data_IF_848503228908
#
_entry.id   IF_848503228908
#
_cell.length_a   1.000
_cell.length_b   1.000
_cell.length_c   1.000
_cell.angle_alpha   90.00
_cell.angle_beta   90.00
_cell.angle_gamma   90.00
#
_symmetry.space_group_name_H-M   'P 1'
#
loop_
_entity.id
_entity.type
_entity.pdbx_description
1 polymer ?
#
# COMPACT_ATOMS: atom_id res chain seq x y z
N UNK A 1 6.39 -22.61 -16.27
CA UNK A 1 5.17 -22.62 -15.46
C UNK A 1 3.85 -22.38 -16.61
N UNK A 2 3.25 -22.92 -15.90
CA UNK A 2 1.58 -22.36 -16.31
C UNK A 2 1.10 -21.47 -16.29
N UNK A 3 0.27 -21.02 -16.74
CA UNK A 3 -0.81 -19.60 -16.54
C UNK A 3 -1.73 -20.17 -15.66
N UNK A 4 -1.93 -19.36 -14.33
CA UNK A 4 -3.25 -19.82 -13.69
C UNK A 4 -4.59 -20.22 -14.08
N UNK A 5 -4.79 -21.53 -13.75
CA UNK A 5 -6.58 -21.50 -14.21
C UNK A 5 -7.36 -20.63 -14.47
N UNK A 6 -7.52 -20.01 -13.24
CA UNK A 6 -8.63 -19.27 -12.91
C UNK A 6 -8.31 -18.03 -13.72
N UNK A 7 -9.59 -17.24 -13.81
CA UNK A 7 -10.00 -16.06 -15.02
C UNK A 7 -9.45 -15.24 -13.82
N UNK A 8 -10.19 -15.04 -12.31
CA UNK A 8 -10.02 -14.31 -11.13
C UNK A 8 -8.85 -13.94 -11.16
N UNK A 9 -7.99 -14.87 -10.69
CA UNK A 9 -6.19 -14.75 -10.52
C UNK A 9 -5.37 -13.99 -11.97
N UNK A 10 -6.20 -14.34 -12.77
CA UNK A 10 -5.73 -13.55 -14.00
C UNK A 10 -6.01 -12.27 -14.08
N UNK A 11 -6.86 -12.05 -13.91
CA UNK A 11 -7.54 -10.61 -13.56
C UNK A 11 -6.76 -9.70 -12.67
N UNK A 12 -6.67 -10.52 -11.37
CA UNK A 12 -6.03 -10.17 -10.10
C UNK A 12 -4.57 -9.27 -10.76
N UNK A 13 -3.51 -10.64 -11.56
CA UNK A 13 -2.83 -10.41 -11.71
C UNK A 13 -2.46 -9.09 -12.43
N UNK A 14 -3.23 -8.75 -13.43
CA UNK A 14 -3.64 -7.84 -14.32
C UNK A 14 -3.47 -6.73 -13.88
N UNK A 15 -4.51 -6.81 -12.84
CA UNK A 15 -5.11 -5.26 -11.95
C UNK A 15 -3.26 -4.83 -11.28
N UNK A 16 -3.18 -5.91 -10.76
CA UNK A 16 -1.58 -5.96 -9.84
C UNK A 16 -0.91 -5.21 -10.91
N UNK A 17 -0.55 -5.40 -12.14
CA UNK A 17 0.28 -5.05 -13.25
C UNK A 17 0.60 -3.40 -13.66
N UNK A 18 -0.97 -3.22 -13.33
CA UNK A 18 -1.40 -1.48 -13.70
C UNK A 18 -1.14 -1.16 -12.41
N UNK A 19 -1.34 -1.43 -10.95
CA UNK A 19 -1.20 -1.02 -9.91
C UNK A 19 0.37 -0.58 -9.62
N UNK A 20 1.09 -1.77 -9.85
CA UNK A 20 2.29 -1.43 -9.85
C UNK A 20 3.11 -0.44 -10.50
N UNK A 21 2.68 -0.23 -12.11
CA UNK A 21 3.14 0.72 -12.86
C UNK A 21 2.59 2.29 -12.62
N UNK A 22 1.21 2.18 -11.81
CA UNK A 22 1.03 3.16 -11.60
C UNK A 22 1.76 3.78 -10.38
N UNK A 23 1.80 2.98 -9.39
CA UNK A 23 2.90 3.32 -7.78
C UNK A 23 4.43 3.62 -8.53
N UNK A 24 4.74 2.99 -9.16
CA UNK A 24 6.09 2.79 -9.78
C UNK A 24 6.13 4.11 -10.47
N UNK A 25 5.30 4.76 -11.33
CA UNK A 25 5.35 6.22 -11.65
C UNK A 25 5.02 7.59 -10.67
N UNK A 26 3.78 7.37 -9.34
CA UNK A 26 4.02 7.94 -7.98
C UNK A 26 5.79 8.01 -7.91
N UNK A 27 6.34 6.98 -7.60
CA UNK A 27 7.24 7.14 -6.82
C UNK A 27 8.42 7.65 -7.57
N UNK A 28 8.70 7.69 -9.14
CA UNK A 28 9.24 8.56 -10.00
C UNK A 28 9.42 9.66 -9.97
N UNK A 29 7.98 10.13 -9.96
CA UNK A 29 7.67 11.46 -10.11
C UNK A 29 7.48 12.35 -8.24
N UNK A 30 8.20 11.66 -7.47
CA UNK A 30 7.91 12.45 -6.02
C UNK A 30 9.38 12.05 -5.95
N UNK A 31 10.76 11.18 -5.98
CA UNK A 31 12.16 11.48 -5.96
C UNK A 31 12.38 12.07 -7.29
N UNK A 32 11.80 13.18 -7.60
CA UNK A 32 12.33 14.53 -8.27
C UNK A 32 12.49 15.56 -7.49
N UNK A 33 11.48 14.78 -6.05
CA UNK A 33 11.90 16.05 -5.02
C UNK A 33 13.11 16.01 -4.11
N UNK A 34 13.64 16.62 -3.31
CA UNK A 34 14.64 16.41 -2.37
C UNK A 34 14.06 16.55 -1.05
N UNK A 35 14.49 15.98 0.11
CA UNK A 35 14.31 15.94 1.52
C UNK A 35 13.75 14.27 1.90
N UNK A 36 13.25 14.56 3.04
CA UNK A 36 13.17 13.29 3.97
C UNK A 36 11.73 13.17 3.47
N UNK A 37 10.75 14.15 3.47
CA UNK A 37 9.14 13.93 2.99
C UNK A 37 9.39 13.39 1.55
N UNK A 38 9.59 13.48 0.47
CA UNK A 38 10.49 12.64 -0.77
C UNK A 38 10.22 11.86 -0.74
N UNK A 39 11.86 11.54 0.19
CA UNK A 39 12.11 9.94 -0.35
C UNK A 39 11.23 9.15 0.97
N UNK A 40 10.53 9.53 1.86
CA UNK A 40 9.66 8.45 2.60
C UNK A 40 8.30 8.27 1.24
N UNK A 41 7.79 9.18 0.91
CA UNK A 41 6.66 8.63 0.01
C UNK A 41 7.28 7.74 -1.44
N UNK A 42 8.48 8.60 -2.16
CA UNK A 42 8.63 7.69 -2.87
C UNK A 42 9.26 6.14 -2.77
N UNK A 43 9.83 6.16 -1.65
CA UNK A 43 10.16 4.51 -1.13
C UNK A 43 8.51 3.57 -0.68
N UNK A 44 7.97 4.64 -0.03
CA UNK A 44 6.45 3.75 0.06
C UNK A 44 5.78 2.94 -1.23
N UNK A 45 5.53 4.22 -2.29
CA UNK A 45 4.98 3.97 -3.57
C UNK A 45 6.32 2.83 -4.72
N UNK A 46 7.20 3.12 -4.01
CA UNK A 46 8.45 2.32 -4.89
C UNK A 46 8.42 0.57 -4.21
N UNK A 47 8.18 0.63 -3.15
CA UNK A 47 7.21 -0.65 -2.00
C UNK A 47 6.30 -1.56 -2.55
N UNK A 48 5.26 -0.37 -2.72
CA UNK A 48 3.80 -0.79 -3.32
C UNK A 48 4.13 -1.59 -4.74
N UNK A 49 4.92 -0.35 -5.57
CA UNK A 49 5.12 -1.11 -6.98
C UNK A 49 5.50 -2.46 -7.20
N UNK A 50 6.83 -2.64 -6.66
CA UNK A 50 7.52 -3.79 -5.89
C UNK A 50 6.77 -5.10 -5.56
N UNK A 51 5.95 -4.91 -4.62
CA UNK A 51 4.76 -5.58 -3.85
C UNK A 51 3.63 -5.78 -5.27
N UNK A 52 3.58 -5.12 -5.43
CA UNK A 52 2.11 -5.85 -6.75
C UNK A 52 3.04 -6.07 -8.10
N UNK A 53 3.90 -5.49 -8.61
CA UNK A 53 4.95 -6.68 -9.69
C UNK A 53 4.97 -8.05 -9.13
N UNK A 54 5.80 -8.30 -7.90
CA UNK A 54 5.55 -9.65 -7.62
C UNK A 54 4.45 -10.28 -7.68
N UNK A 55 3.40 -9.22 -6.76
CA UNK A 55 2.15 -10.06 -6.57
C UNK A 55 1.32 -10.39 -7.71
N UNK A 56 1.88 -9.49 -9.07
CA UNK A 56 1.28 -10.54 -10.04
C UNK A 56 1.90 -11.78 -10.96
N UNK A 57 2.97 -12.24 -10.32
CA UNK A 57 3.73 -13.16 -10.71
C UNK A 57 2.66 -14.63 -9.96
N UNK A 58 2.56 -14.18 -8.53
CA UNK A 58 2.36 -15.21 -7.62
C UNK A 58 0.38 -15.60 -8.39
N UNK A 59 0.07 -14.48 -8.40
CA UNK A 59 -1.64 -14.64 -8.99
C UNK A 59 -1.61 -15.30 -10.67
N UNK A 60 -0.56 -15.14 -11.59
CA UNK A 60 -0.29 -15.05 -12.95
C UNK A 60 0.02 -16.55 -13.24
N UNK A 61 0.57 -17.49 -12.07
CA UNK A 61 0.99 -18.80 -12.58
C UNK A 61 0.80 -19.93 -10.97
N UNK A 62 0.44 -20.99 -12.51
CA UNK A 62 0.34 -21.99 -11.29
C UNK A 62 1.52 -22.83 -10.39
N UNK A 63 1.58 -23.00 -9.37
CA UNK A 63 2.94 -23.13 -8.63
C UNK A 63 2.29 -23.57 -7.27
N UNK A 64 3.47 -24.64 -7.03
CA UNK A 64 3.20 -25.00 -5.70
C UNK A 64 2.91 -24.36 -4.29
N UNK A 65 2.36 -24.45 -3.42
CA UNK A 65 2.34 -23.67 -2.03
C UNK A 65 3.87 -22.81 -1.87
N UNK A 66 4.41 -24.29 -1.34
CA UNK A 66 6.35 -23.71 -0.90
C UNK A 66 6.63 -22.41 -2.04
N UNK A 67 6.11 -22.32 -3.46
CA UNK A 67 7.34 -21.80 -4.07
C UNK A 67 5.99 -20.35 -4.21
N UNK A 68 4.70 -20.45 -3.93
CA UNK A 68 4.03 -19.29 -3.53
C UNK A 68 4.19 -18.42 -2.50
N UNK A 69 4.48 -19.44 -1.24
CA UNK A 69 4.73 -18.94 0.11
C UNK A 69 5.79 -17.84 0.02
N UNK A 70 6.86 -18.28 -0.68
CA UNK A 70 8.45 -17.86 -0.56
C UNK A 70 8.23 -16.14 -1.49
N UNK A 71 7.46 -16.48 -2.48
CA UNK A 71 7.28 -15.40 -3.35
C UNK A 71 6.47 -14.26 -2.64
N UNK A 72 5.41 -14.85 -1.63
CA UNK A 72 4.97 -13.88 -0.70
C UNK A 72 5.57 -13.14 0.11
N UNK A 73 6.79 -13.69 0.88
CA UNK A 73 7.54 -12.99 1.37
C UNK A 73 8.32 -11.79 1.65
N UNK A 74 8.85 -11.53 0.29
CA UNK A 74 8.90 -9.79 -0.51
C UNK A 74 8.18 -9.26 -0.58
N UNK A 75 6.95 -9.54 -0.70
CA UNK A 75 5.44 -8.96 -0.93
C UNK A 75 5.31 -8.55 0.24
N UNK A 76 4.94 -9.12 1.21
CA UNK A 76 4.65 -8.97 2.73
C UNK A 76 5.49 -8.04 3.31
N UNK A 77 6.88 -7.99 3.32
CA UNK A 77 7.96 -7.54 3.77
C UNK A 77 7.64 -6.00 3.18
N UNK A 78 7.40 -6.11 1.74
CA UNK A 78 7.30 -4.71 1.35
C UNK A 78 6.29 -3.95 1.57
N UNK A 79 4.88 -4.77 1.68
CA UNK A 79 3.96 -4.04 1.76
C UNK A 79 4.23 -3.08 3.87
N UNK A 80 4.90 -4.69 4.54
CA UNK A 80 4.39 -3.91 6.07
C UNK A 80 5.81 -2.52 5.72
N UNK A 81 6.84 -2.81 5.42
CA UNK A 81 7.28 -1.23 4.80
C UNK A 81 6.42 -0.29 4.16
N UNK A 82 6.13 -0.40 3.62
CA UNK A 82 4.83 0.95 2.77
C UNK A 82 3.94 1.20 3.70
N UNK A 83 3.42 0.60 4.82
CA UNK A 83 2.56 1.30 5.60
C UNK A 83 3.13 1.93 6.69
N UNK A 84 4.45 1.26 7.39
CA UNK A 84 5.52 1.91 7.91
C UNK A 84 5.97 3.44 7.55
N UNK A 85 6.35 3.19 6.78
CA UNK A 85 6.43 4.79 5.67
C UNK A 85 5.26 5.68 5.90
N UNK A 86 4.34 5.29 5.36
CA UNK A 86 2.96 6.35 5.19
C UNK A 86 2.77 6.77 6.36
N UNK A 87 2.77 5.78 7.59
CA UNK A 87 2.91 6.80 9.18
C UNK A 87 3.96 7.55 8.95
N UNK A 88 5.04 7.62 8.80
CA UNK A 88 6.31 8.23 8.97
C UNK A 88 5.85 9.58 8.39
N UNK A 89 5.44 9.42 7.27
CA UNK A 89 5.16 10.35 5.67
C UNK A 89 4.11 10.97 6.68
N UNK A 90 2.98 10.62 7.39
CA UNK A 90 2.06 11.71 7.90
C UNK A 90 2.59 12.54 9.43
N UNK A 91 3.81 11.67 9.76
CA UNK A 91 4.34 12.33 11.24
C UNK A 91 5.33 13.75 10.67
N UNK A 92 5.87 13.35 9.44
CA UNK A 92 6.53 14.58 8.97
C UNK A 92 6.08 15.33 8.39
N UNK A 93 4.18 15.35 8.06
CA UNK A 93 3.35 16.68 8.52
C UNK A 93 3.22 17.48 9.60
N UNK A 94 3.02 16.48 10.16
CA UNK A 94 2.41 16.80 11.77
C UNK A 94 3.20 17.33 12.65
N UNK A 95 4.73 16.68 12.54
CA UNK A 95 5.46 17.11 13.43
C UNK A 95 7.03 17.29 13.56
N UNK A 96 7.43 17.65 11.92
CA UNK A 96 8.51 17.92 10.90
C UNK A 96 9.87 16.87 10.95
N UNK A 97 10.38 17.09 10.47
CA UNK A 97 11.80 15.65 9.88
C UNK A 97 12.42 15.37 11.07
N UNK A 98 12.37 16.52 12.48
CA UNK A 98 13.36 15.91 13.71
C UNK A 98 12.36 14.06 13.91
N UNK A 99 11.49 14.94 14.51
CA UNK A 99 10.40 13.70 15.13
C UNK A 99 10.13 12.40 13.90
N UNK A 100 10.26 12.79 12.95
CA UNK A 100 10.35 11.47 11.77
C UNK A 100 11.42 11.01 11.61
N UNK A 101 12.78 11.05 11.71
CA UNK A 101 13.89 10.75 11.56
C UNK A 101 14.19 9.75 12.67
N UNK A 102 13.78 10.02 14.09
CA UNK A 102 13.39 9.53 15.24
C UNK A 102 13.00 8.33 15.23
N UNK A 103 11.57 8.36 14.68
CA UNK A 103 10.50 7.71 14.68
C UNK A 103 10.64 6.36 13.59
N UNK A 104 11.60 7.08 12.13
CA UNK A 104 11.63 6.42 11.06
C UNK A 104 12.36 4.68 11.88
N UNK A 105 13.28 4.53 12.91
CA UNK A 105 13.92 3.17 12.49
C UNK A 105 12.93 2.41 13.50
N UNK A 106 11.82 2.73 14.32
CA UNK A 106 11.12 2.09 15.30
C UNK A 106 9.79 1.47 13.96
N UNK A 107 9.92 2.85 13.18
CA UNK A 107 8.63 2.15 12.00
C UNK A 107 8.87 0.96 11.40
N UNK A 108 10.06 1.27 10.94
CA UNK A 108 10.72 0.14 9.94
C UNK A 108 10.88 -0.93 10.68
N UNK A 109 11.54 -1.12 12.48
CA UNK A 109 10.94 -2.23 13.20
C UNK A 109 9.78 -2.82 13.12
N UNK A 110 8.70 -2.49 13.56
CA UNK A 110 7.14 -2.76 13.40
C UNK A 110 6.83 -2.83 12.09
N UNK A 111 7.22 -2.36 10.53
CA UNK A 111 7.03 -3.35 9.37
C UNK A 111 7.86 -4.56 9.23
N UNK A 112 8.83 -4.67 9.75
CA UNK A 112 9.44 -6.33 10.14
C UNK A 112 9.32 -7.04 10.65
N UNK A 113 8.72 -6.59 12.19
CA UNK A 113 7.87 -7.65 13.08
C UNK A 113 6.55 -7.86 11.94
N UNK A 114 5.95 -6.85 11.42
CA UNK A 114 4.67 -7.61 10.48
C UNK A 114 5.02 -9.00 9.74
N UNK A 115 5.95 -8.26 9.16
CA UNK A 115 6.32 -9.53 8.22
C UNK A 115 6.69 -10.84 8.92
N UNK A 116 7.78 -11.03 10.20
CA UNK A 116 7.64 -11.63 10.66
C UNK A 116 6.91 -12.88 11.33
N UNK A 117 5.46 -12.03 11.70
CA UNK A 117 4.39 -12.48 12.12
C UNK A 117 3.39 -12.92 10.93
N UNK A 118 4.16 -12.42 9.41
CA UNK A 118 3.33 -13.38 8.28
C UNK A 118 3.74 -14.70 8.06
N UNK A 119 5.32 -14.55 8.24
CA UNK A 119 6.20 -16.12 8.56
C UNK A 119 5.89 -17.33 9.31
N UNK A 120 5.57 -16.71 10.42
CA UNK A 120 5.16 -17.43 12.11
C UNK A 120 3.72 -17.81 11.47
N UNK A 121 3.08 -17.68 10.73
CA UNK A 121 1.18 -17.77 10.63
C UNK A 121 0.90 -17.64 9.27
N UNK A 122 1.45 -18.52 8.37
CA UNK A 122 1.43 -18.47 6.93
C UNK A 122 -0.93 -18.50 6.68
N UNK A 123 -1.00 -17.59 5.49
CA UNK A 123 -2.49 -17.32 5.62
C UNK A 123 -2.77 -16.67 6.03
N UNK A 124 -2.24 -15.81 7.62
CA UNK A 124 -2.69 -14.83 7.92
C UNK A 124 -3.35 -13.30 7.13
N UNK A 125 -3.92 -13.55 6.35
CA UNK A 125 -4.12 -12.41 5.36
C UNK A 125 -4.51 -11.07 6.28
N UNK A 126 -5.37 -11.91 7.60
CA UNK A 126 -6.06 -10.91 8.71
C UNK A 126 -5.12 -10.08 9.35
N UNK A 127 -3.59 -10.55 9.21
CA UNK A 127 -3.28 -9.70 9.88
C UNK A 127 -2.42 -8.56 9.14
N UNK A 128 -2.04 -8.84 8.03
CA UNK A 128 -1.97 -7.37 7.12
C UNK A 128 -3.15 -6.88 7.49
N UNK A 129 -4.50 -6.96 6.81
CA UNK A 129 -5.57 -6.36 7.54
C UNK A 129 -5.59 -5.35 8.80
N UNK A 130 -5.12 -6.06 9.92
CA UNK A 130 -4.64 -5.33 11.11
C UNK A 130 -3.91 -4.55 11.16
N UNK A 131 -3.22 -4.37 10.06
CA UNK A 131 -1.67 -3.76 10.65
C UNK A 131 -2.19 -3.07 9.97
N UNK A 132 -3.20 -2.81 8.74
CA UNK A 132 -3.19 -1.53 7.64
C UNK A 132 -4.18 -0.76 8.37
N UNK A 133 -5.13 -1.39 9.14
CA UNK A 133 -5.94 -0.67 9.79
C UNK A 133 -5.55 0.55 10.65
N UNK A 134 -4.73 -0.13 11.58
CA UNK A 134 -4.17 0.92 12.71
C UNK A 134 -3.24 2.02 11.23
N UNK A 135 -2.32 1.44 11.02
CA UNK A 135 -1.56 2.13 10.07
C UNK A 135 -2.39 3.62 9.46
N UNK A 136 -3.63 3.55 8.74
CA UNK A 136 -4.55 4.08 7.97
C UNK A 136 -5.16 4.98 9.16
N UNK A 137 -5.94 4.29 9.55
CA UNK A 137 -6.33 5.56 11.26
C UNK A 137 -5.30 6.84 11.72
N UNK A 138 -4.53 6.01 11.91
CA UNK A 138 -3.18 6.83 12.24
C UNK A 138 -3.13 7.77 11.27
N UNK A 139 -2.64 7.74 10.21
CA UNK A 139 -2.66 8.67 9.14
C UNK A 139 -3.86 9.37 8.94
N UNK A 140 -4.99 8.69 8.82
CA UNK A 140 -6.10 9.61 8.77
C UNK A 140 -6.70 10.45 9.95
N UNK A 141 -6.10 10.75 10.93
CA UNK A 141 -6.36 11.21 11.68
C UNK A 141 -5.27 12.55 11.89
N UNK A 142 -4.22 11.99 11.28
CA UNK A 142 -3.09 13.34 10.83
C UNK A 142 -4.16 13.95 10.49
N UNK A 143 -4.18 13.96 9.09
CA UNK A 143 -4.84 14.20 7.91
C UNK A 143 -6.02 15.18 8.02
N UNK A 144 -7.06 14.79 8.39
CA UNK A 144 -7.90 15.18 9.25
C UNK A 144 -7.78 16.35 10.16
N UNK A 145 -6.71 15.92 11.40
CA UNK A 145 -5.88 17.27 11.97
C UNK A 145 -5.72 18.13 11.33
N UNK A 146 -4.70 18.03 10.75
CA UNK A 146 -3.84 19.04 9.58
C UNK A 146 -5.07 19.87 8.31
N UNK A 147 -6.14 19.33 8.16
CA UNK A 147 -7.18 19.39 7.03
C UNK A 147 -7.88 21.14 7.79
N UNK A 148 -8.27 20.60 8.79
CA UNK A 148 -8.84 21.88 9.59
C UNK A 148 -8.17 22.63 10.45
N UNK A 149 -6.50 22.66 10.37
CA UNK A 149 -5.77 23.26 10.71
C UNK A 149 -5.43 24.48 9.78
N UNK A 150 -5.57 23.76 8.38
CA UNK A 150 -5.25 24.79 6.62
C UNK A 150 -3.83 25.01 7.06
N UNK A 151 -2.95 23.97 7.80
CA UNK A 151 -1.37 24.49 7.87
C UNK A 151 -0.91 23.71 6.53
N UNK A 152 -1.19 22.95 5.49
CA UNK A 152 -0.63 22.30 4.72
C UNK A 152 -1.49 22.28 3.25
N UNK A 153 -1.39 23.01 2.35
CA UNK A 153 -1.42 22.85 1.23
C UNK A 153 -1.51 21.75 0.44
N UNK A 154 -2.71 21.22 0.42
CA UNK A 154 -2.57 19.41 -0.58
C UNK A 154 -3.01 18.27 0.93
N UNK A 155 -3.32 18.62 2.23
CA UNK A 155 -3.61 18.18 2.96
C UNK A 155 -5.23 17.37 2.76
N UNK A 156 -6.00 18.30 2.33
CA UNK A 156 -7.44 17.89 1.73
C UNK A 156 -7.49 16.42 0.53
N UNK A 157 -6.28 16.79 -0.57
CA UNK A 157 -6.25 15.56 -1.44
C UNK A 157 -5.03 14.61 -0.50
N UNK A 158 -4.53 14.49 0.91
CA UNK A 158 -3.86 13.66 1.58
C UNK A 158 -4.88 13.04 2.32
N UNK A 159 -5.64 13.76 2.89
CA UNK A 159 -7.25 13.09 3.65
C UNK A 159 -7.53 12.37 2.52
N UNK A 160 -8.18 12.29 1.41
CA UNK A 160 -9.19 11.89 0.35
C UNK A 160 -8.67 10.43 0.30
N UNK A 161 -7.09 10.90 -0.44
CA UNK A 161 -6.64 9.42 -0.86
C UNK A 161 -6.26 8.23 0.17
N UNK A 162 -6.31 8.44 1.79
CA UNK A 162 -5.73 8.19 3.01
C UNK A 162 -7.37 7.31 3.06
N UNK A 163 -8.68 8.06 3.17
CA UNK A 163 -9.79 7.57 3.23
C UNK A 163 -10.37 6.76 2.38
N UNK A 164 -9.89 7.11 0.90
CA UNK A 164 -9.97 6.21 -0.50
C UNK A 164 -9.55 4.88 -0.30
N UNK A 165 -7.56 4.99 0.02
CA UNK A 165 -7.37 3.63 0.39
C UNK A 165 -7.72 2.58 1.80
N UNK A 166 -8.56 3.15 2.30
CA UNK A 166 -9.04 2.31 3.65
C UNK A 166 -10.45 1.38 2.86
N UNK A 167 -11.35 2.30 1.94
CA UNK A 167 -12.44 1.65 1.43
C UNK A 167 -11.90 1.11 0.67
N UNK A 168 -10.62 0.77 0.09
CA UNK A 168 -10.17 0.06 -0.74
C UNK A 168 -10.00 -1.23 -0.28
N UNK A 169 -9.28 -1.20 1.35
CA UNK A 169 -8.65 -2.59 1.82
C UNK A 169 -10.31 -2.71 2.89
N UNK A 170 -11.35 -2.06 2.86
CA UNK A 170 -12.70 -2.76 3.14
C UNK A 170 -13.04 -3.46 1.94
N UNK A 171 -12.88 -3.40 0.69
CA UNK A 171 -13.76 -4.36 -0.11
C UNK A 171 -12.52 -5.19 -0.36
N UNK A 172 -11.75 -5.60 0.04
CA UNK A 172 -10.43 -6.53 -0.06
C UNK A 172 -10.90 -7.27 1.16
N UNK A 173 -11.37 -6.90 2.25
CA UNK A 173 -11.16 -7.49 3.64
C UNK A 173 -12.87 -8.07 3.17
N UNK A 174 -13.67 -7.77 2.49
CA UNK A 174 -15.05 -8.36 2.64
C UNK A 174 -15.50 -9.26 1.22
N UNK A 175 -14.01 -9.74 1.06
CA UNK A 175 -13.98 -10.53 -0.37
C UNK A 175 -14.27 -11.80 0.04
N UNK A 176 -14.87 -12.98 -1.16
CA UNK A 176 -14.98 -14.36 -0.89
C UNK A 176 -13.86 -14.86 -1.85
N UNK A 177 -13.03 -15.99 -1.82
CA UNK A 177 -12.68 -16.55 -3.10
C UNK A 177 -13.71 -16.98 -3.94
N UNK A 178 -12.86 -16.89 -5.14
CA UNK A 178 -13.99 -17.20 -6.16
C UNK A 178 -15.65 -16.55 -6.31
N UNK A 179 -15.82 -15.42 -6.25
CA UNK A 179 -17.05 -14.61 -6.05
C UNK A 179 -16.75 -13.02 -6.65
N UNK A 180 -17.21 -13.12 -8.19
CA UNK A 180 -17.36 -11.89 -8.85
C UNK A 180 -17.89 -10.36 -8.14
N UNK A 181 -17.57 -9.48 -7.93
CA UNK A 181 -18.44 -8.03 -7.84
C UNK A 181 -18.40 -7.58 -9.82
N UNK A 182 -17.56 -7.63 -10.49
CA UNK A 182 -17.99 -7.29 -11.82
C UNK A 182 -17.62 -8.57 -13.00
N UNK A 183 -17.63 -8.95 -13.84
CA UNK A 183 -17.01 -10.10 -14.81
C UNK A 183 -15.88 -10.83 -13.72
N UNK A 184 -14.52 -10.68 -14.06
CA UNK A 184 -13.68 -11.31 -13.53
C UNK A 184 -12.76 -10.72 -12.30
N UNK A 185 -13.65 -9.59 -12.02
CA UNK A 185 -13.43 -8.40 -11.05
C UNK A 185 -13.75 -9.04 -9.82
N UNK A 186 -12.92 -9.96 -8.41
CA UNK A 186 -13.06 -10.16 -7.32
C UNK A 186 -12.91 -8.99 -6.24
N UNK A 187 -12.56 -9.07 -5.46
CA UNK A 187 -12.38 -8.31 -4.32
C UNK A 187 -11.00 -7.85 -4.81
N UNK A 188 -10.30 -8.36 -4.57
CA UNK A 188 -8.70 -7.81 -5.11
C UNK A 188 -8.43 -7.23 -6.10
N UNK A 189 -9.33 -7.40 -7.39
CA UNK A 189 -9.40 -6.94 -8.45
C UNK A 189 -9.55 -5.42 -8.51
N UNK A 190 -11.18 -5.41 -7.55
CA UNK A 190 -11.67 -4.01 -7.32
C UNK A 190 -10.60 -3.12 -6.44
N UNK A 191 -9.84 -3.87 -5.43
CA UNK A 191 -9.45 -3.19 -4.60
C UNK A 191 -8.15 -2.70 -5.08
N UNK A 192 -6.95 -3.18 -6.10
CA UNK A 192 -6.49 -2.10 -7.08
C UNK A 192 -7.10 -0.90 -7.61
N UNK A 193 -8.47 -1.12 -8.43
CA UNK A 193 -8.56 -0.48 -9.27
C UNK A 193 -8.92 1.04 -7.92
N UNK A 194 -9.23 0.65 -6.84
CA UNK A 194 -9.60 2.00 -5.66
C UNK A 194 -8.46 2.34 -5.46
N UNK A 195 -7.98 1.37 -5.00
CA UNK A 195 -5.74 1.48 -4.73
C UNK A 195 -5.59 2.91 -6.10
N UNK A 196 -5.73 2.58 -7.25
CA UNK A 196 -5.14 3.40 -8.21
C UNK A 196 -5.73 4.90 -7.70
N UNK A 197 -6.98 5.31 -7.89
CA UNK A 197 -7.50 6.07 -7.22
C UNK A 197 -7.12 6.57 -5.92
N UNK A 198 -6.84 6.24 -5.21
CA UNK A 198 -6.39 6.47 -3.93
C UNK A 198 -4.76 7.13 -4.25
N UNK A 199 -4.17 6.40 -4.86
CA UNK A 199 -2.54 6.90 -4.59
C UNK A 199 -2.31 8.20 -5.45
N UNK A 200 -3.61 8.50 -7.07
CA UNK A 200 -3.48 9.55 -7.71
C UNK A 200 -4.13 10.96 -6.70
N UNK A 201 -4.77 11.02 -5.46
CA UNK A 201 -5.37 11.64 -4.85
C UNK A 201 -4.24 12.17 -4.09
N UNK A 202 -3.56 10.83 -3.72
CA UNK A 202 -1.70 11.25 -2.45
C UNK A 202 -1.11 11.76 -3.17
N UNK A 203 -0.93 11.66 -4.66
CA UNK A 203 0.38 12.06 -5.54
C UNK A 203 0.06 13.69 -5.97
N UNK A 204 -1.09 13.89 -5.61
CA UNK A 204 -1.50 15.42 -6.18
C UNK A 204 -1.38 16.20 -5.02
N UNK A 205 -1.80 15.71 -3.53
CA UNK A 205 -1.67 15.90 -2.19
C UNK A 205 -0.11 16.36 -1.63
N UNK A 206 1.05 15.79 -2.13
CA UNK A 206 2.50 15.76 -2.13
C UNK A 206 3.10 16.54 -3.02
N UNK A 207 2.60 16.72 -3.82
CA UNK A 207 2.77 17.66 -4.94
C UNK A 207 2.42 18.86 -4.85
N UNK A 208 1.82 19.28 -4.08
CA UNK A 208 1.42 20.31 -3.71
C UNK A 208 2.15 20.95 -2.40
N UNK A 209 2.27 20.02 -1.46
CA UNK A 209 2.96 20.10 -0.59
C UNK A 209 4.57 19.44 -0.03
N UNK A 210 5.03 19.65 -1.35
CA UNK A 210 6.73 19.29 -1.40
C UNK A 210 7.51 20.32 -2.18
#
# INVERSE_FOLDING_TARGET
>A
MKIHPSRFEQMTALTDVALGIFSGYAAVQIFQFSGLKSAVWGWAFGLLAFSAFVAALAHSFEMTQKTNERLWMPINLSLGWTLSLFVVGALIDLSGDAMARTALPAALIVGLLFFLITVLRPGSFMTFIAYEVVAMLFSLGVYVFIFFQGTLPGAGWMLAGVFVTILAAVVQALGKTGKSIVWYFDNNGVFHLIQMIGIVLLLAGLKMSL
#
